data_IF_634106450386
#
_entry.id   IF_634106450386
#
_cell.length_a   1.000
_cell.length_b   1.000
_cell.length_c   1.000
_cell.angle_alpha   90.00
_cell.angle_beta   90.00
_cell.angle_gamma   90.00
#
_symmetry.space_group_name_H-M   'P 1'
#
loop_
_entity.id
_entity.type
_entity.pdbx_description
1 polymer ?
#
# COMPACT_ATOMS: atom_id res chain seq x y z
N UNK A 1 -41.78 35.74 26.96
CA UNK A 1 -42.77 34.73 26.55
C UNK A 1 -44.08 34.68 26.35
N UNK A 2 -44.58 35.25 25.17
CA UNK A 2 -45.80 35.35 24.87
C UNK A 2 -45.83 34.74 23.46
N UNK A 3 -45.42 34.58 23.06
CA UNK A 3 -45.48 33.67 21.66
C UNK A 3 -45.11 32.37 21.35
N UNK A 4 -44.72 31.90 22.38
CA UNK A 4 -44.38 30.31 22.43
C UNK A 4 -45.38 29.36 23.22
N UNK A 5 -46.02 30.49 24.12
CA UNK A 5 -47.62 29.85 24.78
C UNK A 5 -48.27 29.91 23.27
N UNK A 6 -48.82 30.82 22.31
CA UNK A 6 -49.34 30.85 21.45
C UNK A 6 -49.17 29.69 20.45
N UNK A 7 -48.22 29.55 20.39
CA UNK A 7 -47.69 28.35 19.41
C UNK A 7 -48.02 27.00 20.01
N UNK A 8 -48.11 27.05 21.24
CA UNK A 8 -48.09 25.70 22.33
C UNK A 8 -50.32 25.18 22.18
N UNK A 9 -50.78 26.36 22.06
CA UNK A 9 -52.25 26.56 21.80
C UNK A 9 -52.55 26.37 20.27
N UNK A 10 -51.93 26.21 19.35
CA UNK A 10 -52.40 26.34 18.14
C UNK A 10 -51.85 24.57 18.20
N UNK A 11 -51.04 24.09 18.38
CA UNK A 11 -50.88 22.52 18.25
C UNK A 11 -51.88 21.64 19.04
N UNK A 12 -52.71 22.27 19.91
CA UNK A 12 -53.97 21.29 20.54
C UNK A 12 -54.74 22.05 19.88
N UNK A 13 -55.53 22.39 18.57
CA UNK A 13 -56.19 22.52 18.08
C UNK A 13 -56.66 20.60 17.75
N UNK A 14 -58.36 20.90 18.10
CA UNK A 14 -58.50 19.05 17.56
C UNK A 14 -58.39 18.83 16.24
N UNK A 15 -58.54 19.77 15.50
CA UNK A 15 -58.00 20.04 14.35
C UNK A 15 -56.96 19.46 13.68
N UNK A 16 -55.63 19.97 14.23
CA UNK A 16 -54.50 19.63 13.75
C UNK A 16 -54.29 18.17 14.49
N UNK A 17 -54.57 18.19 15.62
CA UNK A 17 -54.15 16.14 16.10
C UNK A 17 -55.09 15.15 15.04
N UNK A 18 -56.41 15.73 14.93
CA UNK A 18 -56.74 14.43 13.68
C UNK A 18 -56.08 14.41 12.32
N UNK A 19 -55.77 15.64 11.82
CA UNK A 19 -54.61 15.54 10.76
C UNK A 19 -53.63 14.70 11.24
N UNK A 20 -52.73 14.73 12.14
CA UNK A 20 -51.62 14.01 12.45
C UNK A 20 -52.00 12.68 12.34
N UNK A 21 -52.80 12.15 13.34
CA UNK A 21 -53.30 11.15 13.52
C UNK A 21 -53.85 10.40 12.08
N UNK A 22 -54.91 10.91 11.27
CA UNK A 22 -54.81 10.41 10.04
C UNK A 22 -54.23 10.33 9.27
N UNK A 23 -53.14 11.46 9.10
CA UNK A 23 -51.40 11.51 8.01
C UNK A 23 -50.90 10.33 8.97
N UNK A 24 -50.78 10.10 9.85
CA UNK A 24 -50.38 9.05 10.12
C UNK A 24 -50.47 7.44 10.65
N UNK A 25 -51.61 7.15 10.05
CA UNK A 25 -52.35 6.09 9.90
C UNK A 25 -52.62 5.69 8.59
N UNK A 26 -52.29 7.21 7.92
CA UNK A 26 -52.17 6.47 6.21
C UNK A 26 -51.01 6.29 6.03
N UNK A 27 -49.99 7.15 6.43
CA UNK A 27 -48.14 6.45 6.37
C UNK A 27 -48.10 4.85 6.44
N UNK A 28 -48.74 4.57 7.83
CA UNK A 28 -48.92 3.24 8.21
C UNK A 28 -49.41 2.31 7.54
N UNK A 29 -50.61 2.45 6.64
CA UNK A 29 -51.16 1.75 5.81
C UNK A 29 -50.80 1.65 4.32
N UNK A 30 -50.31 2.81 3.45
CA UNK A 30 -49.47 2.86 2.50
C UNK A 30 -48.12 2.20 3.11
N UNK A 31 -47.61 1.82 3.86
CA UNK A 31 -46.10 1.30 4.34
C UNK A 31 -45.93 -0.07 4.39
N UNK A 32 -46.77 -0.62 3.19
CA UNK A 32 -46.74 -2.26 3.21
C UNK A 32 -45.17 -2.55 3.03
N UNK A 33 -44.16 -2.92 4.44
CA UNK A 33 -43.52 -3.72 4.54
C UNK A 33 -42.87 -4.36 2.99
N UNK A 34 -43.22 -4.79 1.87
CA UNK A 34 -42.72 -5.71 0.75
C UNK A 34 -41.76 -6.17 1.46
N UNK A 35 -41.33 -7.97 2.11
CA UNK A 35 -40.88 -8.42 2.62
C UNK A 35 -39.93 -9.17 1.26
N UNK A 36 -38.87 -8.94 1.50
CA UNK A 36 -37.85 -9.07 0.47
C UNK A 36 -38.44 -11.39 -0.25
N UNK A 37 -38.41 -11.18 -1.11
CA UNK A 37 -38.85 -12.69 -1.54
C UNK A 37 -37.53 -13.44 -1.67
N UNK A 38 -37.30 -14.85 -1.15
CA UNK A 38 -36.73 -15.92 -0.99
C UNK A 38 -35.70 -15.90 -2.94
N UNK A 39 -36.96 -16.02 -3.69
CA UNK A 39 -36.04 -15.44 -5.12
C UNK A 39 -35.17 -14.24 -5.85
N UNK A 40 -35.42 -13.41 -5.01
CA UNK A 40 -34.73 -12.00 -5.14
C UNK A 40 -33.74 -12.01 -4.52
N UNK A 41 -33.34 -12.75 -3.13
CA UNK A 41 -32.49 -13.24 -2.33
C UNK A 41 -31.28 -14.05 -3.33
N UNK A 42 -31.55 -14.54 -3.61
CA UNK A 42 -30.90 -15.77 -4.52
C UNK A 42 -30.55 -14.84 -5.92
N UNK A 43 -31.30 -13.85 -6.33
CA UNK A 43 -30.92 -13.43 -7.69
C UNK A 43 -30.08 -12.48 -7.25
N UNK A 44 -29.84 -11.81 -6.23
CA UNK A 44 -28.92 -10.74 -5.98
C UNK A 44 -28.01 -11.60 -5.37
N UNK A 45 -27.71 -12.34 -4.84
CA UNK A 45 -26.67 -13.39 -4.57
C UNK A 45 -25.67 -13.48 -5.72
N UNK A 46 -26.71 -14.36 -6.84
CA UNK A 46 -26.07 -14.76 -7.89
C UNK A 46 -25.19 -13.44 -8.94
N UNK A 47 -25.93 -12.48 -8.58
CA UNK A 47 -25.18 -11.25 -9.15
C UNK A 47 -23.99 -10.47 -8.79
N UNK A 48 -23.96 -10.82 -7.24
CA UNK A 48 -22.91 -10.60 -6.30
C UNK A 48 -21.84 -10.98 -6.28
N UNK A 49 -21.91 -12.34 -6.36
CA UNK A 49 -21.15 -13.74 -6.49
C UNK A 49 -20.62 -13.92 -8.39
N UNK A 50 -21.04 -13.66 -8.61
CA UNK A 50 -20.83 -13.20 -10.48
C UNK A 50 -19.52 -12.17 -10.43
N UNK A 51 -20.21 -11.05 -9.93
CA UNK A 51 -19.21 -9.52 -9.48
C UNK A 51 -18.14 -9.93 -9.44
N UNK A 52 -17.64 -10.41 -8.04
CA UNK A 52 -16.75 -11.00 -6.95
C UNK A 52 -16.16 -11.73 -7.81
N UNK A 53 -16.35 -12.80 -8.47
CA UNK A 53 -14.97 -13.28 -9.19
C UNK A 53 -14.25 -12.76 -10.08
N UNK A 54 -14.29 -11.36 -10.50
CA UNK A 54 -14.06 -10.97 -11.52
C UNK A 54 -13.07 -9.77 -10.34
N UNK A 55 -13.99 -9.20 -9.65
CA UNK A 55 -13.39 -8.16 -8.79
C UNK A 55 -12.16 -8.26 -7.98
N UNK A 56 -12.34 -9.30 -7.34
CA UNK A 56 -11.63 -9.54 -6.11
C UNK A 56 -10.30 -10.03 -7.14
N UNK A 57 -9.74 -10.95 -7.85
CA UNK A 57 -8.28 -10.90 -8.54
C UNK A 57 -7.84 -9.36 -9.25
N UNK A 58 -9.02 -8.99 -9.96
CA UNK A 58 -8.57 -7.26 -9.96
C UNK A 58 -7.80 -6.42 -8.97
N UNK A 59 -8.56 -6.63 -7.95
CA UNK A 59 -8.30 -5.77 -6.63
C UNK A 59 -6.62 -6.30 -5.92
N UNK A 60 -6.16 -7.56 -5.70
CA UNK A 60 -4.89 -8.12 -5.45
C UNK A 60 -3.80 -7.44 -5.99
N UNK A 61 -3.94 -7.51 -7.71
CA UNK A 61 -3.04 -7.29 -8.33
C UNK A 61 -3.11 -5.44 -8.87
N UNK A 62 -3.94 -4.45 -8.15
CA UNK A 62 -3.96 -3.20 -8.08
C UNK A 62 -3.60 -2.95 -7.12
N UNK A 63 -3.43 -3.81 -6.04
CA UNK A 63 -3.30 -3.77 -4.50
C UNK A 63 -1.31 -3.85 -4.73
N UNK A 64 -1.45 -4.85 -5.34
CA UNK A 64 0.44 -5.31 -5.58
C UNK A 64 1.38 -4.29 -6.60
N UNK A 65 0.80 -3.77 -7.70
CA UNK A 65 1.29 -2.61 -8.12
C UNK A 65 1.42 -1.51 -7.55
N UNK A 66 0.02 -0.79 -6.78
CA UNK A 66 0.14 -0.11 -6.03
C UNK A 66 1.52 0.04 -4.50
N UNK A 67 1.68 -1.39 -4.21
CA UNK A 67 2.99 -2.02 -3.49
C UNK A 67 4.69 -1.73 -3.91
N UNK A 68 4.54 -1.94 -5.21
CA UNK A 68 5.79 -2.01 -6.11
C UNK A 68 6.11 -0.01 -6.03
N UNK A 69 4.62 0.38 -6.68
CA UNK A 69 5.23 1.63 -6.76
C UNK A 69 5.85 2.51 -5.39
N UNK A 70 5.24 2.01 -4.64
CA UNK A 70 5.45 2.75 -3.05
C UNK A 70 6.60 2.56 -3.32
N UNK A 71 7.45 1.16 -2.70
CA UNK A 71 8.62 0.62 -2.93
C UNK A 71 9.82 1.44 -3.55
N UNK A 72 9.06 1.69 -4.66
CA UNK A 72 10.41 2.56 -5.97
C UNK A 72 10.20 4.16 -5.13
N UNK A 73 9.35 4.39 -4.83
CA UNK A 73 9.57 5.46 -4.49
C UNK A 73 10.36 6.32 -3.20
N UNK A 74 9.74 5.23 -2.27
CA UNK A 74 10.78 4.92 -0.86
C UNK A 74 12.32 4.80 -0.79
N UNK A 75 12.49 3.92 -1.90
CA UNK A 75 13.63 3.60 -2.38
C UNK A 75 14.70 4.99 -3.67
N UNK A 76 13.52 5.48 -3.84
CA UNK A 76 14.31 6.74 -4.31
C UNK A 76 14.63 8.25 -3.27
N UNK A 77 13.51 8.45 -2.34
CA UNK A 77 13.68 9.19 -1.34
C UNK A 77 14.81 8.91 -0.37
N UNK A 78 15.51 7.55 0.07
CA UNK A 78 16.41 7.25 0.36
C UNK A 78 17.71 7.19 -0.55
N UNK A 79 17.67 7.04 -1.50
CA UNK A 79 18.54 8.02 -2.10
C UNK A 79 18.88 8.95 -2.11
N UNK A 80 18.04 9.96 -1.87
CA UNK A 80 18.41 11.54 -1.89
C UNK A 80 18.81 11.73 -0.14
N UNK A 81 18.48 10.88 0.67
CA UNK A 81 18.47 10.73 1.85
C UNK A 81 20.33 10.44 2.06
N UNK A 82 20.95 9.49 1.58
CA UNK A 82 21.98 8.59 1.15
C UNK A 82 22.83 9.81 1.07
N UNK A 83 22.45 10.47 -0.55
CA UNK A 83 23.08 11.34 -1.14
C UNK A 83 23.38 13.43 0.05
N UNK A 84 22.18 13.44 0.33
CA UNK A 84 22.45 14.51 1.70
C UNK A 84 23.29 14.07 2.60
N UNK A 85 23.55 12.73 2.84
CA UNK A 85 24.66 12.48 4.49
C UNK A 85 25.89 12.28 3.96
N UNK A 86 26.08 11.87 2.30
CA UNK A 86 27.45 11.74 1.35
C UNK A 86 28.04 13.23 1.06
N UNK A 87 26.78 13.74 1.02
CA UNK A 87 27.36 15.68 1.00
C UNK A 87 27.98 16.51 1.83
N UNK A 88 27.06 15.89 3.38
CA UNK A 88 28.12 16.28 4.66
C UNK A 88 28.43 15.68 5.21
N UNK A 89 29.25 14.39 4.94
CA UNK A 89 30.20 13.80 5.45
C UNK A 89 31.22 13.33 5.04
N UNK A 90 30.91 13.55 3.23
CA UNK A 90 31.99 12.77 1.97
C UNK A 90 32.42 11.19 2.44
N UNK A 91 31.14 10.77 2.93
CA UNK A 91 31.45 9.10 3.05
C UNK A 91 29.69 8.78 2.95
N UNK A 92 29.60 7.59 2.07
CA UNK A 92 28.06 6.81 2.20
C UNK A 92 28.10 6.44 3.47
N UNK A 93 26.96 6.30 4.33
CA UNK A 93 26.60 5.84 5.38
C UNK A 93 26.72 4.11 5.96
N UNK A 94 27.09 3.68 7.06
CA UNK A 94 27.53 2.44 7.09
C UNK A 94 26.49 1.52 7.38
N UNK A 95 25.54 2.01 7.75
CA UNK A 95 24.28 1.53 7.88
C UNK A 95 22.41 2.55 7.73
N UNK A 96 21.68 2.16 7.60
CA UNK A 96 20.46 3.15 6.97
C UNK A 96 19.95 3.64 7.90
N UNK A 97 20.50 3.61 9.28
CA UNK A 97 20.29 3.90 10.90
C UNK A 97 21.12 5.42 10.95
N UNK A 98 22.05 5.60 10.43
CA UNK A 98 22.44 6.76 10.62
C UNK A 98 22.12 7.79 9.76
N UNK A 99 21.19 7.59 8.75
CA UNK A 99 20.10 8.46 8.36
C UNK A 99 19.00 9.19 9.44
N UNK A 100 19.44 9.14 10.37
CA UNK A 100 18.71 9.51 11.65
C UNK A 100 17.12 8.79 11.61
N UNK A 101 16.83 7.98 11.44
CA UNK A 101 15.56 7.52 10.88
C UNK A 101 15.81 5.90 11.22
N UNK A 102 14.63 5.37 12.12
CA UNK A 102 14.78 4.30 12.75
C UNK A 102 14.48 2.87 11.43
N UNK A 103 14.12 1.90 11.59
CA UNK A 103 14.19 1.05 10.64
C UNK A 103 12.89 1.39 9.47
N UNK A 104 13.75 1.40 8.57
CA UNK A 104 12.96 1.74 7.12
C UNK A 104 12.21 0.22 6.59
N UNK A 105 11.28 -0.05 6.71
CA UNK A 105 10.10 -1.14 6.38
C UNK A 105 9.37 -0.79 4.84
N UNK A 106 9.63 -2.07 4.03
CA UNK A 106 8.70 -1.85 3.14
C UNK A 106 7.17 -1.87 3.15
N UNK A 107 6.59 -1.71 1.77
CA UNK A 107 5.00 -1.65 1.97
C UNK A 107 4.64 -3.39 2.38
N UNK A 108 5.74 -4.90 2.29
CA UNK A 108 5.02 -5.67 2.61
C UNK A 108 5.21 -6.20 3.96
N UNK A 109 6.17 -5.51 5.01
CA UNK A 109 6.45 -5.22 6.47
C UNK A 109 7.61 -5.77 6.27
N UNK A 110 8.95 -5.73 5.20
CA UNK A 110 10.52 -6.08 5.37
C UNK A 110 11.21 -5.20 5.41
N UNK A 111 12.67 -5.64 6.30
CA UNK A 111 13.24 -4.34 6.52
C UNK A 111 13.85 -3.81 4.66
N UNK A 112 13.82 -2.76 4.31
CA UNK A 112 14.96 -2.33 3.50
C UNK A 112 16.40 -2.81 3.80
N UNK A 113 17.17 -3.68 2.89
CA UNK A 113 18.33 -3.71 2.72
C UNK A 113 19.71 -2.84 1.91
N UNK A 114 21.00 -2.43 3.05
CA UNK A 114 21.70 -1.74 2.69
C UNK A 114 22.66 -2.68 2.54
N UNK A 115 23.77 -2.13 1.48
CA UNK A 115 25.09 -2.68 1.82
C UNK A 115 26.15 -1.82 1.49
N UNK A 116 26.67 -0.96 2.28
CA UNK A 116 28.18 0.04 0.86
C UNK A 116 28.89 -0.93 0.88
N UNK A 117 29.41 -0.59 -0.82
CA UNK A 117 30.05 -0.93 -1.46
C UNK A 117 31.40 -0.03 -1.80
N UNK A 118 31.14 1.17 -1.61
CA UNK A 118 32.03 2.23 -2.08
C UNK A 118 33.18 2.41 -0.74
N UNK A 119 34.16 2.42 -1.03
CA UNK A 119 35.67 2.61 0.05
C UNK A 119 35.75 1.53 0.66
N UNK A 120 34.97 -0.01 0.87
CA UNK A 120 35.06 -1.02 1.45
C UNK A 120 35.82 -2.16 0.39
N UNK A 121 37.06 -2.77 1.08
CA UNK A 121 37.82 -3.94 0.65
C UNK A 121 37.09 -5.19 0.59
N UNK A 122 36.04 -5.73 0.39
CA UNK A 122 35.05 -6.81 -0.42
C UNK A 122 36.22 -7.89 -0.64
N UNK A 123 37.24 -7.78 -0.72
CA UNK A 123 37.99 -9.23 -1.14
C UNK A 123 37.35 -10.14 -1.81
N UNK A 124 37.90 -9.71 -2.87
CA UNK A 124 37.44 -10.44 -4.62
C UNK A 124 37.28 -12.00 -4.31
N UNK A 125 36.54 -12.94 -4.77
CA UNK A 125 36.27 -14.49 -4.75
C UNK A 125 35.68 -14.65 -3.72
N UNK A 126 35.40 -14.21 -2.63
CA UNK A 126 34.66 -14.80 -1.22
C UNK A 126 33.67 -15.31 -1.69
N UNK A 127 32.80 -16.28 -1.46
CA UNK A 127 31.23 -17.04 -1.38
C UNK A 127 30.77 -16.37 -0.79
N UNK A 128 31.39 -15.73 0.12
CA UNK A 128 30.25 -14.48 1.20
C UNK A 128 30.01 -13.12 0.60
N UNK A 129 30.65 -12.69 -0.71
CA UNK A 129 29.95 -11.27 -1.19
C UNK A 129 28.42 -11.41 -1.00
N UNK A 130 27.85 -10.62 -0.88
CA UNK A 130 26.63 -9.97 -0.71
C UNK A 130 26.15 -9.11 -1.47
N UNK A 131 27.24 -8.35 -2.32
CA UNK A 131 27.06 -7.64 -3.42
C UNK A 131 26.21 -7.92 -4.23
N UNK A 132 24.79 -7.15 -5.09
CA UNK A 132 24.00 -7.36 -5.91
C UNK A 132 24.88 -7.83 -7.31
N UNK A 133 24.08 -8.95 -7.74
CA UNK A 133 24.62 -8.76 -9.42
C UNK A 133 23.71 -9.61 -10.13
N UNK A 134 24.04 -9.08 -11.49
CA UNK A 134 23.59 -9.48 -12.84
C UNK A 134 24.14 -9.78 -13.38
N UNK A 135 23.55 -10.75 -14.30
CA UNK A 135 24.56 -12.25 -15.01
C UNK A 135 25.92 -12.05 -14.92
N UNK A 136 26.58 -11.38 -15.54
CA UNK A 136 28.34 -11.31 -15.43
C UNK A 136 28.89 -9.99 -14.79
N UNK A 137 27.94 -8.84 -14.45
CA UNK A 137 28.31 -7.74 -13.61
C UNK A 137 27.80 -8.37 -12.03
N UNK A 138 29.25 -8.17 -11.51
CA UNK A 138 29.16 -7.90 -9.89
C UNK A 138 30.52 -6.79 -9.73
N UNK A 139 30.34 -6.10 -9.22
CA UNK A 139 28.75 -5.52 -8.37
C UNK A 139 28.03 -5.05 -9.30
N UNK A 140 26.83 -4.63 -9.13
CA UNK A 140 25.54 -3.96 -10.34
C UNK A 140 25.85 -2.33 -9.92
N UNK A 141 26.26 -2.23 -8.62
CA UNK A 141 26.59 -0.56 -8.48
C UNK A 141 28.05 -0.86 -7.60
N UNK A 142 28.46 0.53 -7.64
CA UNK A 142 30.08 1.09 -7.56
C UNK A 142 29.60 1.69 -6.11
N UNK A 143 28.67 2.34 -6.04
CA UNK A 143 28.31 3.26 -4.48
C UNK A 143 27.97 2.08 -3.09
N UNK A 144 26.80 1.79 -3.52
CA UNK A 144 26.08 0.88 -2.36
C UNK A 144 24.78 0.44 -3.24
N UNK A 145 24.56 -0.58 -2.35
CA UNK A 145 23.05 -1.80 -2.99
C UNK A 145 21.99 -1.29 -1.60
N UNK A 146 21.26 -0.88 -2.74
CA UNK A 146 19.45 -0.52 -1.90
C UNK A 146 18.61 -1.71 -2.70
N UNK A 147 18.15 -2.16 -1.62
CA UNK A 147 16.50 -2.97 -2.05
C UNK A 147 15.72 -3.52 -1.21
N UNK A 148 14.23 -3.58 -1.67
CA UNK A 148 13.54 -4.32 -1.01
C UNK A 148 13.37 -6.07 -1.25
N UNK A 149 13.41 -6.77 -0.40
CA UNK A 149 13.05 -8.06 -0.24
C UNK A 149 11.78 -8.77 -0.67
N UNK A 150 11.01 -7.58 -1.61
CA UNK A 150 9.71 -7.93 -2.18
C UNK A 150 8.80 -8.80 -1.54
N UNK A 151 7.38 -9.13 -2.28
CA UNK A 151 6.83 -9.97 -1.48
C UNK A 151 7.00 -11.41 -0.93
N UNK A 152 7.54 -11.86 -1.26
CA UNK A 152 8.19 -13.22 -0.12
C UNK A 152 9.40 -12.37 0.59
N UNK A 153 10.09 -11.85 0.76
CA UNK A 153 10.86 -11.30 1.78
C UNK A 153 11.98 -12.57 1.82
N UNK A 154 12.60 -12.99 0.58
CA UNK A 154 13.25 -13.88 0.40
C UNK A 154 14.12 -12.97 -0.57
N UNK A 155 15.81 -12.83 -0.21
CA UNK A 155 16.31 -12.53 -1.44
C UNK A 155 17.83 -13.15 -1.58
N UNK A 156 18.49 -13.22 -2.36
CA UNK A 156 19.94 -13.87 -2.80
C UNK A 156 20.84 -12.72 -3.79
N UNK A 157 21.97 -13.06 -4.01
CA UNK A 157 22.72 -11.75 -4.52
C UNK A 157 22.75 -12.02 -6.02
N UNK A 158 22.21 -12.84 -6.82
CA UNK A 158 21.82 -12.44 -8.20
C UNK A 158 20.00 -11.94 -8.69
N UNK A 159 20.22 -11.22 -9.67
CA UNK A 159 18.74 -11.05 -10.00
C UNK A 159 17.80 -11.53 -10.47
N UNK A 160 18.61 -12.95 -11.28
CA UNK A 160 18.33 -13.54 -11.92
C UNK A 160 17.56 -15.04 -11.03
N UNK A 161 17.99 -15.00 -10.08
CA UNK A 161 17.39 -15.90 -9.22
C UNK A 161 16.05 -15.84 -8.59
N UNK A 162 15.28 -17.25 -8.46
CA UNK A 162 13.96 -16.96 -8.27
C UNK A 162 13.25 -16.17 -7.22
N UNK A 163 13.85 -16.34 -6.29
CA UNK A 163 13.95 -15.41 -5.24
C UNK A 163 13.90 -13.98 -4.99
N UNK A 164 14.69 -13.33 -5.80
CA UNK A 164 15.33 -12.49 -6.25
C UNK A 164 14.51 -11.32 -7.15
N UNK A 165 13.47 -11.88 -8.05
CA UNK A 165 12.84 -11.54 -8.93
C UNK A 165 11.73 -10.37 -8.68
N UNK A 166 11.10 -10.79 -7.57
CA UNK A 166 9.76 -9.66 -6.84
C UNK A 166 10.98 -8.57 -6.75
N UNK A 167 12.19 -8.80 -6.00
CA UNK A 167 12.64 -7.84 -4.96
C UNK A 167 12.26 -6.33 -5.83
N UNK A 168 12.49 -4.99 -5.00
CA UNK A 168 12.98 -3.69 -5.88
C UNK A 168 14.27 -3.27 -5.81
N UNK A 169 14.83 -3.23 -6.73
CA UNK A 169 16.15 -3.08 -7.32
C UNK A 169 16.68 -1.28 -6.96
N UNK A 170 17.39 -1.08 -6.52
CA UNK A 170 18.51 -0.04 -6.75
C UNK A 170 19.79 -0.91 -8.13
N UNK A 171 19.49 -0.06 -9.26
CA UNK A 171 20.86 -0.73 -9.99
C UNK A 171 21.64 0.36 -11.15
N UNK A 172 22.66 0.21 -11.80
CA UNK A 172 23.30 1.20 -12.06
C UNK A 172 23.88 2.49 -11.50
N UNK A 173 24.16 2.29 -10.54
CA UNK A 173 24.28 3.50 -9.13
C UNK A 173 22.69 4.46 -9.58
N UNK A 174 21.69 4.15 -9.37
CA UNK A 174 20.56 4.88 -9.32
C UNK A 174 20.03 4.77 -10.52
N UNK A 175 20.59 4.69 -12.18
CA UNK A 175 19.37 4.57 -13.03
C UNK A 175 18.70 3.58 -12.78
N UNK A 176 18.72 2.85 -12.41
CA UNK A 176 17.46 1.92 -12.58
C UNK A 176 17.01 2.02 -11.01
N UNK A 177 15.74 1.96 -10.94
CA UNK A 177 15.04 1.46 -9.32
C UNK A 177 13.22 1.25 -10.13
N UNK A 178 13.40 -0.46 -9.84
CA UNK A 178 12.00 -1.21 -9.82
C UNK A 178 11.96 -2.69 -10.07
N UNK A 179 11.80 -3.44 -10.67
CA UNK A 179 11.45 -4.93 -10.12
C UNK A 179 12.67 -5.05 -10.94
N UNK A 180 13.74 -6.32 -9.92
CA UNK A 180 14.71 -7.13 -10.47
C UNK A 180 14.40 -8.25 -11.71
N UNK A 181 13.41 -8.35 -11.88
CA UNK A 181 12.80 -9.23 -12.91
C UNK A 181 12.29 -8.26 -14.46
N UNK A 182 12.85 -6.97 -14.14
CA UNK A 182 12.75 -6.23 -14.99
C UNK A 182 14.07 -5.69 -15.73
N UNK A 183 15.13 -5.12 -14.61
CA UNK A 183 16.13 -5.52 -15.31
C UNK A 183 17.19 -5.58 -16.06
#
# INVERSE_FOLDING_TARGET
>A
MTRLKALFLQLFQPEIRRALISGAAEYRRNGELEGITLMELMIVMAIIGTLATIAVPSYFNYKEKARIAAAIAEIRIMEKQIKNYFIDKNSYPENLSDLGKGIFIDPWGNPYRYLKIAGVDHGGKDKTDKRRKDHFMVPVNSDYDLYSMGRDGESVAPFTAKKSRDDIVRANDGQFVGLASEY
#
